data_IF_336124410642
#
_entry.id   IF_336124410642
#
_cell.length_a   1.000
_cell.length_b   1.000
_cell.length_c   1.000
_cell.angle_alpha   90.00
_cell.angle_beta   90.00
_cell.angle_gamma   90.00
#
_symmetry.space_group_name_H-M   'P 1'
#
loop_
_entity.id
_entity.type
_entity.pdbx_description
1 polymer ?
#
# COMPACT_ATOMS: atom_id res chain seq x y z
N UNK A 1 -10.57 4.39 19.33
CA UNK A 1 -9.83 4.07 17.92
C UNK A 1 -9.24 5.04 17.16
N UNK A 2 -8.37 5.28 16.31
CA UNK A 2 -7.80 6.59 16.36
C UNK A 2 -8.17 6.36 14.50
N UNK A 3 -8.78 6.91 13.61
CA UNK A 3 -9.11 7.09 12.54
C UNK A 3 -7.52 7.21 11.66
N UNK A 4 -7.23 6.26 11.00
CA UNK A 4 -5.92 6.56 9.84
C UNK A 4 -6.10 7.51 8.88
N UNK A 5 -5.00 8.61 8.85
CA UNK A 5 -4.99 9.49 7.42
C UNK A 5 -3.66 10.04 7.23
N UNK A 6 -3.57 9.89 5.66
CA UNK A 6 -2.11 10.10 5.22
C UNK A 6 -2.63 11.74 4.24
N UNK A 7 -1.41 12.73 3.90
CA UNK A 7 -1.86 13.71 3.25
C UNK A 7 -0.70 13.64 1.91
N UNK A 8 -1.37 13.59 0.69
CA UNK A 8 -0.71 13.26 -0.31
C UNK A 8 -0.82 14.70 -1.70
N UNK A 9 -0.04 15.24 -1.87
CA UNK A 9 -1.04 16.21 -2.47
C UNK A 9 -2.00 17.16 -1.95
N UNK A 10 -2.12 17.71 -0.69
CA UNK A 10 -2.97 18.87 -0.28
C UNK A 10 -4.35 17.52 0.32
N UNK A 11 -4.20 16.39 -0.67
CA UNK A 11 -5.37 15.31 -0.32
C UNK A 11 -5.79 14.71 1.12
N UNK A 12 -6.57 14.87 2.09
CA UNK A 12 -6.88 13.64 3.31
C UNK A 12 -7.19 12.38 2.65
N UNK A 13 -6.62 11.42 2.58
CA UNK A 13 -7.07 10.23 2.49
C UNK A 13 -7.15 9.25 3.63
N UNK A 14 -7.59 8.75 3.82
CA UNK A 14 -8.33 7.75 4.82
C UNK A 14 -9.25 6.18 4.42
N UNK A 15 -9.61 5.46 5.47
CA UNK A 15 -10.14 4.31 5.33
C UNK A 15 -11.17 4.16 4.13
N UNK A 16 -12.21 5.08 3.49
CA UNK A 16 -13.02 5.40 3.07
C UNK A 16 -12.80 5.70 1.36
N UNK A 17 -11.29 6.14 1.42
CA UNK A 17 -10.40 6.18 0.44
C UNK A 17 -10.71 4.64 -0.78
N UNK A 18 -11.26 5.46 -2.29
CA UNK A 18 -11.10 4.30 -3.43
C UNK A 18 -10.67 4.94 -4.47
N UNK A 19 -9.65 4.40 -5.47
CA UNK A 19 -8.77 5.05 -6.03
C UNK A 19 -8.68 4.17 -7.23
N UNK A 20 -8.64 4.54 -8.12
CA UNK A 20 -8.13 4.16 -10.00
C UNK A 20 -6.78 3.13 -9.75
N UNK A 21 -6.66 2.58 -11.15
CA UNK A 21 -5.12 2.50 -11.07
C UNK A 21 -4.24 3.65 -11.20
N UNK A 22 -5.05 4.47 -12.66
CA UNK A 22 -4.24 5.63 -12.83
C UNK A 22 -3.95 6.97 -11.85
N UNK A 23 -5.09 6.63 -10.79
CA UNK A 23 -5.40 7.67 -9.49
C UNK A 23 -3.76 7.34 -8.45
N UNK A 24 -3.92 5.98 -8.54
CA UNK A 24 -2.99 5.44 -7.52
C UNK A 24 -1.46 5.53 -7.98
N UNK A 25 -1.12 5.70 -9.82
CA UNK A 25 -0.34 5.95 -9.95
C UNK A 25 0.54 7.20 -10.09
N UNK A 26 -0.55 8.28 -10.09
CA UNK A 26 -0.39 9.75 -10.19
C UNK A 26 -0.14 10.05 -7.99
N UNK A 27 -0.95 9.34 -7.63
CA UNK A 27 -0.71 9.74 -6.39
C UNK A 27 0.87 9.24 -5.49
N UNK A 28 1.21 8.52 -6.04
CA UNK A 28 2.46 7.91 -5.57
C UNK A 28 3.35 8.31 -6.45
N UNK A 29 3.55 8.94 -7.72
CA UNK A 29 4.64 8.96 -8.30
C UNK A 29 5.16 7.42 -9.04
N UNK A 30 4.21 6.82 -9.33
CA UNK A 30 4.67 5.38 -9.72
C UNK A 30 3.83 4.91 -11.05
N UNK A 31 4.74 4.00 -12.06
CA UNK A 31 4.25 3.39 -13.21
C UNK A 31 3.09 2.61 -12.80
N UNK A 32 2.25 2.23 -14.18
CA UNK A 32 1.24 1.45 -14.11
C UNK A 32 1.91 -0.25 -13.77
N UNK A 33 3.54 -0.01 -14.22
CA UNK A 33 3.77 -1.27 -15.02
C UNK A 33 4.15 -1.74 -13.08
N UNK A 34 4.89 -1.19 -12.78
CA UNK A 34 5.44 -1.21 -11.54
C UNK A 34 4.17 -1.53 -10.10
N UNK A 35 3.02 -1.17 -10.72
CA UNK A 35 1.66 -1.53 -9.78
C UNK A 35 1.31 -2.85 -10.24
N UNK A 36 1.44 -3.40 -11.27
CA UNK A 36 1.20 -4.60 -11.76
C UNK A 36 2.62 -5.53 -11.34
N UNK A 37 3.46 -5.41 -11.41
CA UNK A 37 4.88 -6.27 -10.44
C UNK A 37 4.09 -6.14 -9.04
N UNK A 38 3.89 -5.35 -8.51
CA UNK A 38 3.31 -5.62 -7.05
C UNK A 38 2.51 -6.37 -6.85
N UNK A 39 1.28 -6.39 -7.76
CA UNK A 39 0.44 -7.01 -7.65
C UNK A 39 0.47 -8.79 -7.96
N UNK A 40 1.81 -9.25 -8.57
CA UNK A 40 2.39 -10.08 -9.09
C UNK A 40 2.63 -10.92 -7.75
N UNK A 41 3.80 -9.99 -6.71
CA UNK A 41 4.37 -10.10 -5.96
C UNK A 41 3.23 -10.34 -4.89
N UNK A 42 1.48 -9.78 -4.77
CA UNK A 42 0.82 -10.33 -3.39
C UNK A 42 1.08 -8.63 -2.56
N UNK A 43 1.71 -7.78 -3.26
CA UNK A 43 1.95 -6.29 -2.41
C UNK A 43 0.50 -6.13 -2.24
N UNK A 44 0.13 -6.09 -3.54
CA UNK A 44 -1.24 -5.22 -3.75
C UNK A 44 -2.12 -6.33 -4.03
N UNK A 45 -3.65 -5.83 -4.40
CA UNK A 45 -4.75 -7.04 -4.25
C UNK A 45 -6.03 -5.86 -4.52
N UNK A 46 -5.97 -5.54 -6.26
CA UNK A 46 -7.10 -4.78 -6.01
C UNK A 46 -8.81 -5.11 -6.10
N UNK A 47 -9.64 -4.68 -6.04
CA UNK A 47 -11.02 -5.25 -6.75
C UNK A 47 -11.34 -4.87 -7.93
N UNK A 48 -12.38 -6.13 -8.39
CA UNK A 48 -12.71 -5.50 -9.94
C UNK A 48 -12.02 -6.86 -10.64
N UNK A 49 -12.21 -6.98 -11.84
CA UNK A 49 -12.50 -8.46 -12.61
C UNK A 49 -11.06 -8.11 -13.71
N UNK A 50 -10.73 -6.64 -14.27
CA UNK A 50 -9.85 -5.77 -15.22
C UNK A 50 -9.18 -4.84 -14.88
N UNK A 51 -7.80 -4.50 -15.13
CA UNK A 51 -7.27 -3.54 -14.69
C UNK A 51 -8.36 -2.01 -14.74
N UNK A 52 -8.77 -2.23 -15.98
CA UNK A 52 -10.14 -0.95 -16.34
C UNK A 52 -11.04 -0.73 -14.80
N UNK A 53 -10.94 -2.09 -14.44
CA UNK A 53 -12.28 -1.90 -13.00
C UNK A 53 -11.55 -1.86 -11.84
N UNK A 54 -10.25 -2.27 -11.69
CA UNK A 54 -9.24 -1.72 -10.40
C UNK A 54 -9.57 -0.93 -9.51
N UNK A 55 -10.12 -1.10 -8.40
CA UNK A 55 -10.43 -0.02 -6.86
C UNK A 55 -9.17 -0.57 -6.17
N UNK A 56 -8.45 0.14 -5.87
CA UNK A 56 -7.65 0.06 -4.72
C UNK A 56 -7.54 1.05 -3.53
N UNK A 57 -7.60 0.61 -2.11
CA UNK A 57 -7.85 0.82 -1.17
C UNK A 57 -6.92 1.30 -0.24
N UNK A 58 -6.84 2.56 0.86
CA UNK A 58 -5.93 3.14 2.00
C UNK A 58 -5.32 1.92 2.03
N UNK A 59 -5.03 0.75 2.25
CA UNK A 59 -4.23 -0.06 2.57
C UNK A 59 -3.18 -0.35 1.48
N UNK A 60 -3.72 -0.18 0.64
CA UNK A 60 -2.90 -0.30 -1.03
C UNK A 60 -1.71 1.04 -1.04
N UNK A 61 -2.11 2.57 -1.29
CA UNK A 61 -1.50 3.65 -0.77
C UNK A 61 -0.61 3.54 0.38
N UNK A 62 -0.71 3.11 1.41
CA UNK A 62 -0.20 2.49 2.34
C UNK A 62 1.57 1.81 1.65
N UNK A 63 0.87 0.24 1.35
CA UNK A 63 1.64 -0.21 1.06
C UNK A 63 3.22 -0.42 -0.31
N UNK A 64 2.49 0.98 -1.24
CA UNK A 64 2.56 1.39 -2.13
C UNK A 64 3.89 1.86 -2.09
N UNK A 65 3.85 3.24 -0.70
CA UNK A 65 4.39 3.88 0.29
C UNK A 65 5.21 3.13 0.73
N UNK A 66 5.40 2.15 1.49
CA UNK A 66 6.29 1.77 1.89
C UNK A 66 7.20 0.71 1.15
N UNK A 67 6.64 -0.18 0.08
CA UNK A 67 7.33 -0.56 -0.64
C UNK A 67 8.71 0.64 -1.41
N UNK A 68 8.13 1.64 -2.09
CA UNK A 68 9.10 2.81 -2.29
C UNK A 68 9.99 3.13 -1.46
N UNK A 69 9.58 2.86 -0.31
CA UNK A 69 11.05 3.19 0.42
C UNK A 69 11.74 1.91 1.11
N UNK A 70 11.32 1.17 0.62
CA UNK A 70 11.81 -0.09 1.19
C UNK A 70 13.15 -0.41 -0.69
N UNK A 71 12.40 0.44 -1.01
CA UNK A 71 13.52 0.02 -2.12
C UNK A 71 14.41 1.20 -2.40
N UNK A 72 13.74 2.48 -2.45
CA UNK A 72 14.59 3.58 -2.16
C UNK A 72 15.62 3.63 -1.32
N UNK A 73 15.59 3.06 0.10
CA UNK A 73 16.57 3.44 1.32
C UNK A 73 17.44 2.32 1.96
N UNK A 74 16.90 0.96 1.17
CA UNK A 74 17.32 -0.28 1.91
C UNK A 74 18.10 -1.03 0.39
N UNK A 75 17.16 -0.94 -0.56
CA UNK A 75 17.41 -1.50 -1.82
C UNK A 75 16.89 -2.85 -1.63
N UNK A 76 15.77 -2.87 -0.57
CA UNK A 76 14.97 -4.23 -0.98
C UNK A 76 14.61 -4.68 -1.90
N UNK A 77 14.48 -5.59 -2.76
CA UNK A 77 13.92 -6.10 -3.97
C UNK A 77 12.69 -6.22 -3.74
N UNK A 78 11.15 -6.43 -4.88
CA UNK A 78 10.19 -6.82 -4.36
C UNK A 78 9.74 -8.39 -3.59
N UNK A 79 10.11 -9.25 -4.16
CA UNK A 79 10.03 -10.20 -3.35
C UNK A 79 10.35 -9.96 -1.97
N UNK A 80 11.25 -9.61 -1.45
CA UNK A 80 11.44 -8.79 -0.20
C UNK A 80 10.90 -7.91 0.34
N UNK A 81 10.11 -7.18 -0.16
CA UNK A 81 9.10 -5.97 -0.13
C UNK A 81 7.85 -6.66 0.65
N UNK A 82 7.72 -7.64 -0.04
CA UNK A 82 6.14 -8.45 0.02
C UNK A 82 6.86 -9.20 1.85
N UNK A 83 7.74 -9.51 1.94
CA UNK A 83 8.17 -10.83 3.14
C UNK A 83 8.01 -9.64 4.23
N UNK A 84 8.86 -7.98 3.84
CA UNK A 84 8.96 -7.28 4.75
C UNK A 84 7.56 -6.59 5.27
N UNK A 85 6.62 -6.35 4.30
CA UNK A 85 5.17 -5.89 4.55
C UNK A 85 4.15 -6.92 5.63
N UNK A 86 4.71 -8.25 5.22
CA UNK A 86 3.81 -8.87 6.12
C UNK A 86 4.26 -9.01 7.36
N UNK A 87 5.83 -9.18 7.65
CA UNK A 87 6.40 -9.38 8.79
C UNK A 87 5.59 -7.54 10.03
N UNK A 88 5.57 -6.38 8.79
CA UNK A 88 6.01 -5.35 9.95
C UNK A 88 4.02 -5.20 9.88
N UNK A 89 3.38 -5.89 9.03
CA UNK A 89 1.70 -5.61 9.45
C UNK A 89 1.52 -6.69 10.69
N UNK A 90 2.50 -8.27 10.64
CA UNK A 90 2.32 -8.54 11.76
C UNK A 90 2.33 -8.16 13.19
N UNK A 91 3.70 -7.61 12.82
CA UNK A 91 4.05 -6.65 14.27
C UNK A 91 3.38 -5.68 14.60
N UNK A 92 2.72 -4.68 13.75
CA UNK A 92 2.09 -3.71 13.91
C UNK A 92 0.45 -4.04 14.90
N UNK A 93 0.04 -5.71 14.21
CA UNK A 93 -0.96 -6.44 14.94
C UNK A 93 -0.55 -6.37 16.30
N UNK A 94 0.12 -7.10 16.62
CA UNK A 94 0.97 -7.76 17.80
C UNK A 94 1.13 -6.51 18.77
N UNK A 95 1.99 -5.60 18.79
CA UNK A 95 1.40 -3.74 19.31
C UNK A 95 -0.07 -3.72 19.63
N UNK A 96 -0.34 -3.53 18.93
CA UNK A 96 -1.74 -3.19 18.80
C UNK A 96 -2.56 -4.10 20.28
N UNK A 97 -2.52 -5.56 19.69
CA UNK A 97 -3.21 -6.42 21.03
C UNK A 97 -2.69 -6.18 21.94
N UNK A 98 -1.07 -6.35 22.33
CA UNK A 98 -0.56 -5.66 23.48
C UNK A 98 -0.61 -4.31 24.29
N UNK A 99 -1.19 -3.04 23.05
CA UNK A 99 -1.33 -2.07 24.25
C UNK A 99 -3.25 -2.39 25.20
N UNK A 100 -3.88 -3.31 24.63
CA UNK A 100 -4.99 -3.98 25.12
C UNK A 100 -4.93 -4.68 26.66
N UNK A 101 -3.87 -5.26 26.78
CA UNK A 101 -3.60 -5.58 28.33
C UNK A 101 -3.09 -4.51 29.01
#
# INVERSE_FOLDING_TARGET
MTEQRIYIQGMVLNEETRCTLADLCRLCGVSAELIHDMIEEGILSPDGHSPQEWLFTFVAIKRVQTTLRLQQDLRVNLPGCALALELLEELEELRRLSRRT
#
